data_IF_139911570315
#
_entry.id   IF_139911570315
#
_cell.length_a   1.000
_cell.length_b   1.000
_cell.length_c   1.000
_cell.angle_alpha   90.00
_cell.angle_beta   90.00
_cell.angle_gamma   90.00
#
_symmetry.space_group_name_H-M   'P 1'
#
loop_
_entity.id
_entity.type
_entity.pdbx_description
1 polymer ?
#
# COMPACT_ATOMS: atom_id res chain seq x y z
N UNK A 1 6.22 -17.04 -12.12
CA UNK A 1 5.06 -15.69 -11.68
C UNK A 1 6.58 -14.65 -11.36
N UNK A 2 6.58 -13.58 -12.53
CA UNK A 2 6.81 -12.25 -12.39
C UNK A 2 6.09 -11.44 -11.78
N UNK A 3 6.67 -11.03 -10.49
CA UNK A 3 5.79 -9.80 -9.27
C UNK A 3 6.33 -8.57 -10.59
N UNK A 4 5.07 -8.06 -11.01
CA UNK A 4 5.73 -6.66 -11.63
C UNK A 4 4.96 -5.16 -10.69
N UNK A 5 5.36 -3.81 -11.13
CA UNK A 5 4.79 -3.22 -10.10
C UNK A 5 3.61 -3.02 -10.16
N UNK A 6 2.55 -2.99 -11.18
CA UNK A 6 1.31 -3.22 -11.51
C UNK A 6 0.29 -4.52 -10.83
N UNK A 7 1.04 -5.50 -10.27
CA UNK A 7 0.68 -6.75 -9.62
C UNK A 7 -0.26 -6.70 -8.50
N UNK A 8 -1.67 -6.48 -8.71
CA UNK A 8 -2.43 -6.54 -7.78
C UNK A 8 -2.34 -8.04 -6.64
N UNK A 9 -1.91 -7.27 -5.32
CA UNK A 9 -1.34 -7.87 -4.38
C UNK A 9 -2.43 -8.78 -3.97
N UNK A 10 -3.40 -7.65 -3.18
CA UNK A 10 -5.13 -8.01 -2.89
C UNK A 10 -5.55 -9.53 -3.54
N UNK A 11 -5.61 -9.35 -4.77
CA UNK A 11 -5.78 -10.26 -5.83
C UNK A 11 -5.75 -11.37 -5.69
N UNK A 12 -4.42 -11.00 -5.96
CA UNK A 12 -3.20 -12.42 -5.73
C UNK A 12 -3.61 -13.56 -4.51
N UNK A 13 -3.51 -12.84 -3.56
CA UNK A 13 -3.93 -13.53 -2.30
C UNK A 13 -2.37 -13.53 -1.67
N UNK A 14 -1.55 -12.50 -2.14
CA UNK A 14 -0.10 -12.41 -1.35
C UNK A 14 -0.40 -11.65 -0.13
N UNK A 15 -1.02 -10.64 -0.29
CA UNK A 15 -1.37 -9.56 0.88
C UNK A 15 -3.22 -10.04 1.34
N UNK A 16 -3.09 -10.16 2.93
CA UNK A 16 -4.69 -10.18 3.33
C UNK A 16 -4.84 -9.06 3.97
N UNK A 17 -6.12 -8.69 4.43
CA UNK A 17 -6.61 -7.65 5.11
C UNK A 17 -5.55 -7.51 6.46
N UNK A 18 -4.63 -8.46 7.27
CA UNK A 18 -4.25 -8.47 8.56
C UNK A 18 -2.54 -7.93 8.03
N UNK A 19 -2.45 -8.69 6.66
CA UNK A 19 -0.91 -8.18 6.12
C UNK A 19 -0.93 -6.57 6.05
N UNK A 20 -1.95 -6.07 5.15
CA UNK A 20 -2.17 -4.74 4.67
C UNK A 20 -2.23 -3.97 5.97
N UNK A 21 -2.17 -4.34 7.03
CA UNK A 21 -2.48 -3.33 8.57
C UNK A 21 -0.45 -3.57 9.17
N UNK A 22 0.13 -4.45 8.78
CA UNK A 22 1.03 -4.30 9.05
C UNK A 22 2.13 -3.40 7.63
N UNK A 23 1.40 -3.80 6.53
CA UNK A 23 2.36 -3.06 5.27
C UNK A 23 1.97 -1.72 6.12
N UNK A 24 1.07 -1.10 6.34
CA UNK A 24 0.05 0.40 6.37
C UNK A 24 1.56 0.70 7.28
N UNK A 25 1.49 -0.20 8.88
CA UNK A 25 2.44 0.59 9.51
C UNK A 25 3.98 0.97 8.99
N UNK A 26 4.28 -0.11 8.60
CA UNK A 26 5.37 0.08 7.87
C UNK A 26 5.89 1.35 6.86
N UNK A 27 4.83 1.50 6.35
CA UNK A 27 5.07 2.68 5.47
C UNK A 27 4.96 4.04 5.86
N UNK A 28 4.00 4.16 6.85
CA UNK A 28 4.28 5.38 8.00
C UNK A 28 5.68 5.39 8.82
N UNK A 29 5.91 4.49 9.35
CA UNK A 29 7.27 4.65 9.54
C UNK A 29 8.45 4.83 8.55
N UNK A 30 8.30 4.03 7.63
CA UNK A 30 9.58 3.98 6.77
C UNK A 30 9.15 5.42 6.28
N UNK A 31 8.46 5.98 5.83
CA UNK A 31 8.51 7.07 5.46
C UNK A 31 8.20 8.48 6.05
N UNK A 32 7.50 8.26 7.30
CA UNK A 32 7.43 9.55 8.47
C UNK A 32 6.06 10.45 7.59
N UNK A 33 4.71 8.91 7.60
CA UNK A 33 3.84 9.85 7.12
C UNK A 33 2.83 9.11 8.18
N UNK A 34 1.51 9.82 7.86
CA UNK A 34 0.42 9.59 8.75
C UNK A 34 -0.60 9.16 7.33
N UNK A 35 -1.06 7.99 7.71
CA UNK A 35 -1.83 7.21 6.88
C UNK A 35 -3.54 6.90 7.65
N UNK A 36 -4.31 7.77 6.93
CA UNK A 36 -5.49 7.59 7.85
C UNK A 36 -6.46 6.62 7.49
N UNK A 37 -7.45 5.85 8.35
CA UNK A 37 -7.98 4.89 7.90
C UNK A 37 -9.14 5.11 6.74
N UNK A 38 -9.21 6.20 6.26
CA UNK A 38 -10.11 6.67 5.13
C UNK A 38 -9.34 6.34 4.12
N UNK A 39 -8.10 6.68 4.29
CA UNK A 39 -7.22 6.03 3.18
C UNK A 39 -6.60 4.68 2.57
N UNK A 40 -7.50 3.73 3.80
CA UNK A 40 -7.41 2.24 3.68
C UNK A 40 -8.44 1.75 2.68
N UNK A 41 -8.54 2.15 1.18
CA UNK A 41 -8.80 1.71 0.41
C UNK A 41 -7.75 0.88 -0.57
N UNK A 42 -8.38 -0.43 -1.39
CA UNK A 42 -7.83 -0.96 -2.54
C UNK A 42 -6.86 -0.53 -3.34
N UNK A 43 -7.58 0.85 -3.49
CA UNK A 43 -7.55 1.23 -4.59
C UNK A 43 -5.52 2.39 -4.51
N UNK A 44 -5.37 2.49 -3.40
CA UNK A 44 -4.20 2.86 -2.54
C UNK A 44 -3.31 1.98 -2.55
N UNK A 45 -3.75 0.32 -2.02
CA UNK A 45 -2.65 -0.33 -1.52
C UNK A 45 -3.25 -1.81 -2.45
N UNK A 46 -3.38 -1.49 -3.47
CA UNK A 46 -3.46 -3.09 -4.51
C UNK A 46 -2.27 -3.30 -4.93
N UNK A 47 -1.06 -2.52 -5.49
CA UNK A 47 0.02 -2.52 -6.62
C UNK A 47 1.38 -1.71 -5.75
N UNK A 48 2.45 -1.70 -6.08
CA UNK A 48 3.58 -1.14 -5.63
C UNK A 48 3.74 0.10 -6.02
N UNK A 49 2.50 0.29 -7.46
CA UNK A 49 2.85 1.80 -7.84
C UNK A 49 1.34 2.32 -7.49
N UNK A 50 0.53 1.81 -7.18
CA UNK A 50 -0.54 2.54 -6.10
C UNK A 50 0.07 2.79 -4.72
N UNK A 51 0.93 2.17 -4.28
CA UNK A 51 1.22 2.47 -2.96
C UNK A 51 2.39 3.87 -3.10
N UNK A 52 3.31 3.70 -4.17
CA UNK A 52 4.20 4.78 -4.21
C UNK A 52 3.44 6.14 -4.68
N UNK A 53 2.66 6.33 -5.63
CA UNK A 53 1.76 7.01 -5.94
C UNK A 53 1.24 7.89 -4.61
N UNK A 54 0.09 7.06 -3.83
CA UNK A 54 -0.16 7.69 -2.54
C UNK A 54 0.78 8.11 -1.69
N UNK A 55 1.93 7.83 -1.29
CA UNK A 55 3.03 8.37 -0.45
C UNK A 55 3.58 9.18 -1.03
N UNK A 56 3.59 9.50 -2.25
CA UNK A 56 4.30 10.47 -2.74
C UNK A 56 3.26 11.91 -2.72
N UNK A 57 1.76 11.57 -2.79
CA UNK A 57 0.65 12.52 -2.75
C UNK A 57 0.78 13.20 -1.54
N UNK A 58 1.37 12.46 -0.08
CA UNK A 58 1.82 12.78 1.21
C UNK A 58 2.82 13.42 1.19
N UNK A 59 3.69 13.70 0.42
CA UNK A 59 4.63 14.18 0.91
C UNK A 59 4.87 15.78 0.48
N UNK A 60 3.81 16.32 -0.62
CA UNK A 60 3.48 17.41 -0.82
C UNK A 60 3.27 18.02 -0.02
#
# INVERSE_FOLDING_TARGET
MELDFETNLLRSGLIDSMALTNLVNFLEHEFDVRIPFTDFTIANFQSINAMTNYIESKKA
#
